data_IF_672704703607
#
_entry.id   IF_672704703607
#
_cell.length_a   1.000
_cell.length_b   1.000
_cell.length_c   1.000
_cell.angle_alpha   90.00
_cell.angle_beta   90.00
_cell.angle_gamma   90.00
#
_symmetry.space_group_name_H-M   'P 1'
#
loop_
_entity.id
_entity.type
_entity.pdbx_description
1 polymer ?
#
# COMPACT_ATOMS: atom_id res chain seq x y z
N UNK A 1 31.96 18.23 -18.80
CA UNK A 1 31.44 16.97 -19.46
C UNK A 1 31.17 16.31 -17.98
N UNK A 2 29.83 16.55 -17.35
CA UNK A 2 29.67 16.43 -15.96
C UNK A 2 29.64 14.62 -15.50
N UNK A 3 30.42 13.99 -14.17
CA UNK A 3 30.27 12.67 -14.32
C UNK A 3 28.83 11.48 -14.36
N UNK A 4 27.41 12.48 -14.20
CA UNK A 4 26.70 12.02 -14.04
C UNK A 4 26.36 11.85 -15.86
N UNK A 5 26.68 12.29 -16.74
CA UNK A 5 26.26 12.12 -17.79
C UNK A 5 27.13 11.06 -18.73
N UNK A 6 28.10 10.73 -17.96
CA UNK A 6 28.88 9.42 -18.09
C UNK A 6 28.55 8.22 -17.42
N UNK A 7 27.91 8.06 -16.31
CA UNK A 7 26.95 6.86 -15.74
C UNK A 7 25.69 7.06 -16.37
N UNK A 8 25.23 8.18 -17.16
CA UNK A 8 23.92 7.64 -17.67
C UNK A 8 24.25 7.41 -18.76
N UNK A 9 25.52 7.54 -19.71
CA UNK A 9 25.97 7.18 -20.97
C UNK A 9 25.84 5.37 -20.90
N UNK A 10 26.93 5.22 -19.55
CA UNK A 10 27.08 3.32 -19.65
C UNK A 10 25.97 2.70 -19.17
N UNK A 11 24.82 3.53 -18.19
CA UNK A 11 23.81 2.90 -18.00
C UNK A 11 22.62 2.57 -19.02
N UNK A 12 23.00 3.41 -19.76
CA UNK A 12 22.18 3.34 -21.50
C UNK A 12 22.38 1.92 -22.50
N UNK A 13 23.87 2.34 -22.36
CA UNK A 13 24.70 1.21 -23.33
C UNK A 13 24.65 -0.48 -22.76
N UNK A 14 24.63 -0.48 -21.19
CA UNK A 14 24.34 -1.32 -20.49
C UNK A 14 22.52 -2.29 -20.19
N UNK A 15 22.11 -1.20 -20.28
CA UNK A 15 20.06 -1.76 -20.31
C UNK A 15 20.33 -2.02 -21.91
N UNK A 16 20.51 -1.50 -23.03
CA UNK A 16 20.73 -1.80 -24.37
C UNK A 16 21.22 -2.84 -24.59
N UNK A 17 22.31 -3.11 -23.88
CA UNK A 17 23.12 -4.77 -23.97
C UNK A 17 22.07 -5.89 -23.43
N UNK A 18 20.80 -5.59 -22.74
CA UNK A 18 20.38 -6.36 -21.92
C UNK A 18 19.12 -6.88 -23.29
N UNK A 19 18.53 -5.79 -23.80
CA UNK A 19 17.60 -6.41 -25.22
C UNK A 19 17.87 -6.64 -26.68
N UNK A 20 19.01 -7.08 -26.67
CA UNK A 20 19.69 -7.68 -28.14
C UNK A 20 20.72 -8.16 -27.85
N UNK A 21 20.61 -9.26 -28.38
CA UNK A 21 21.95 -10.80 -28.95
C UNK A 21 22.45 -11.32 -27.22
N UNK A 22 22.04 -12.91 -27.75
CA UNK A 22 22.41 -13.67 -26.50
C UNK A 22 23.27 -14.89 -26.83
N UNK A 23 24.71 -13.95 -26.64
CA UNK A 23 25.78 -14.73 -27.24
C UNK A 23 27.23 -14.12 -27.19
N UNK A 24 27.72 -12.88 -26.07
CA UNK A 24 28.38 -12.23 -25.90
C UNK A 24 28.58 -12.01 -23.92
N UNK A 25 27.76 -12.54 -23.40
CA UNK A 25 27.79 -12.34 -21.86
C UNK A 25 28.46 -13.36 -20.93
N UNK A 26 29.28 -14.34 -21.93
CA UNK A 26 30.46 -14.98 -20.66
C UNK A 26 31.13 -13.81 -20.15
N UNK A 27 31.66 -13.10 -20.60
CA UNK A 27 33.20 -12.26 -20.27
C UNK A 27 32.77 -11.46 -18.81
N UNK A 28 31.71 -10.51 -19.20
CA UNK A 28 31.43 -9.39 -18.26
C UNK A 28 30.84 -10.11 -17.11
N UNK A 29 29.71 -11.14 -17.25
CA UNK A 29 29.41 -11.56 -15.78
C UNK A 29 30.32 -12.02 -15.24
N UNK A 30 31.16 -12.21 -15.35
CA UNK A 30 32.71 -13.15 -14.74
C UNK A 30 33.44 -12.30 -13.67
N UNK A 31 33.47 -10.69 -13.41
CA UNK A 31 34.42 -9.35 -13.26
C UNK A 31 33.61 -9.09 -12.23
N UNK A 32 31.93 -9.12 -12.55
CA UNK A 32 31.37 -8.93 -11.19
C UNK A 32 30.89 -9.55 -10.39
N UNK A 33 30.64 -10.99 -10.61
CA UNK A 33 30.43 -12.10 -9.95
C UNK A 33 32.05 -12.27 -9.46
N UNK A 34 32.87 -12.13 -9.63
CA UNK A 34 34.31 -12.16 -8.71
C UNK A 34 34.40 -11.32 -7.25
N UNK A 35 33.63 -9.72 -7.84
CA UNK A 35 33.60 -9.25 -6.80
C UNK A 35 32.79 -9.43 -5.37
N UNK A 36 31.52 -10.55 -5.80
CA UNK A 36 30.67 -10.50 -4.81
C UNK A 36 30.92 -10.98 -3.24
N UNK A 37 30.76 -10.98 -2.04
CA UNK A 37 30.64 -11.91 -1.54
C UNK A 37 30.00 -13.48 -1.56
N UNK A 38 30.74 -14.39 -1.11
CA UNK A 38 30.17 -15.45 -1.18
C UNK A 38 28.86 -16.01 -0.49
N UNK A 39 28.12 -14.81 0.18
CA UNK A 39 26.52 -15.13 0.80
C UNK A 39 26.20 -15.24 -0.49
N UNK A 40 26.22 -14.45 -0.94
CA UNK A 40 25.26 -13.30 -1.78
C UNK A 40 25.34 -14.34 -3.32
N UNK A 41 26.81 -14.58 -3.62
CA UNK A 41 27.16 -15.87 -4.78
C UNK A 41 26.10 -17.30 -4.63
N UNK A 42 25.83 -17.41 -3.29
CA UNK A 42 25.22 -18.94 -2.65
C UNK A 42 23.61 -18.20 -2.91
N UNK A 43 23.60 -17.32 -2.49
CA UNK A 43 21.66 -16.62 -2.44
C UNK A 43 21.89 -16.76 -4.33
N UNK A 44 22.09 -16.22 -5.00
CA UNK A 44 21.81 -16.15 -6.40
C UNK A 44 21.93 -17.25 -7.00
N UNK A 45 22.64 -18.14 -6.55
CA UNK A 45 22.62 -19.77 -7.20
C UNK A 45 21.55 -20.84 -6.87
N UNK A 46 21.24 -20.56 -5.40
CA UNK A 46 20.28 -21.27 -4.55
C UNK A 46 18.91 -20.73 -5.40
N UNK A 47 18.53 -19.59 -5.29
CA UNK A 47 17.47 -19.06 -5.96
C UNK A 47 17.37 -19.01 -7.67
N UNK A 48 18.69 -19.11 -8.23
CA UNK A 48 18.24 -19.76 -9.61
C UNK A 48 18.31 -21.28 -9.94
N UNK A 49 18.23 -21.99 -9.29
CA UNK A 49 18.69 -23.96 -9.22
C UNK A 49 16.47 -23.74 -9.23
N UNK A 50 16.41 -23.39 -7.95
CA UNK A 50 15.42 -23.06 -7.55
C UNK A 50 14.20 -22.84 -8.59
N UNK A 51 14.40 -21.52 -9.38
CA UNK A 51 13.58 -21.19 -10.48
C UNK A 51 13.12 -22.15 -11.36
N UNK A 52 14.67 -22.72 -11.73
CA UNK A 52 14.67 -23.79 -12.83
C UNK A 52 14.04 -25.21 -12.49
N UNK A 53 14.16 -25.77 -11.17
CA UNK A 53 13.50 -26.35 -10.69
C UNK A 53 11.14 -26.02 -10.85
N UNK A 54 11.46 -25.07 -11.09
CA UNK A 54 9.96 -24.53 -11.46
C UNK A 54 9.29 -24.77 -12.36
N UNK A 55 10.15 -24.94 -13.44
CA UNK A 55 9.51 -24.61 -14.84
C UNK A 55 9.52 -26.10 -15.57
N UNK A 56 10.11 -27.32 -14.49
CA UNK A 56 9.42 -28.47 -15.07
C UNK A 56 8.09 -29.21 -14.89
N UNK A 57 7.38 -29.40 -15.72
CA UNK A 57 6.11 -29.93 -15.86
C UNK A 57 5.88 -31.33 -15.27
N UNK A 58 6.36 -31.26 -14.08
CA UNK A 58 6.24 -32.88 -13.37
C UNK A 58 4.92 -32.42 -12.53
N UNK A 59 3.92 -31.37 -12.39
CA UNK A 59 2.40 -31.77 -11.84
C UNK A 59 1.48 -32.44 -12.60
N UNK A 60 1.77 -32.49 -14.06
CA UNK A 60 0.58 -33.26 -14.41
C UNK A 60 0.15 -34.83 -13.91
N UNK A 61 1.16 -35.33 -13.52
CA UNK A 61 1.28 -36.74 -13.22
C UNK A 61 1.23 -37.37 -11.96
N UNK A 62 0.84 -35.88 -11.26
CA UNK A 62 0.97 -36.09 -9.27
C UNK A 62 -0.58 -36.62 -9.12
N UNK A 63 -1.03 -36.94 -8.46
CA UNK A 63 -2.28 -37.41 -7.28
C UNK A 63 -2.72 -36.42 -6.29
N UNK A 64 -3.67 -36.03 -6.33
CA UNK A 64 -4.45 -34.51 -5.67
C UNK A 64 -3.65 -34.21 -4.27
N UNK A 65 -3.03 -35.53 -3.12
CA UNK A 65 -2.21 -35.79 -2.05
C UNK A 65 -0.84 -35.43 -2.26
N UNK A 66 -0.60 -35.71 -3.42
CA UNK A 66 0.92 -35.48 -3.89
C UNK A 66 1.28 -34.25 -4.57
N UNK A 67 0.43 -33.43 -5.23
CA UNK A 67 0.15 -31.98 -5.06
C UNK A 67 0.26 -31.06 -4.48
N UNK A 68 -0.96 -31.31 -3.29
CA UNK A 68 -0.68 -30.58 -2.10
C UNK A 68 0.52 -30.69 -1.14
N UNK A 69 1.10 -31.77 -0.89
CA UNK A 69 2.37 -32.09 -0.33
C UNK A 69 3.77 -31.48 -1.33
N UNK A 70 3.25 -31.68 -2.65
CA UNK A 70 4.62 -30.78 -3.13
C UNK A 70 4.67 -29.37 -3.43
N UNK A 71 2.76 -28.90 -3.32
CA UNK A 71 2.63 -27.29 -3.14
C UNK A 71 3.31 -27.06 -1.46
N UNK A 72 3.08 -27.17 -0.67
CA UNK A 72 3.69 -27.14 0.44
C UNK A 72 5.10 -27.30 1.08
N UNK A 73 5.95 -27.95 -0.02
CA UNK A 73 7.46 -27.90 0.59
C UNK A 73 7.58 -27.18 -0.53
N UNK A 74 7.61 -26.42 -1.61
CA UNK A 74 7.34 -25.25 -2.80
C UNK A 74 7.13 -24.33 -2.07
N UNK A 75 5.99 -24.19 -0.86
CA UNK A 75 6.01 -23.26 -0.03
C UNK A 75 7.06 -22.42 0.82
N UNK A 76 7.44 -23.72 1.40
CA UNK A 76 7.94 -23.85 2.53
C UNK A 76 10.04 -23.10 1.50
N UNK A 77 10.12 -23.92 0.99
CA UNK A 77 11.49 -23.66 0.04
C UNK A 77 11.01 -22.28 -0.25
N UNK A 78 10.44 -21.94 -0.93
CA UNK A 78 9.98 -20.10 -1.62
C UNK A 78 10.74 -19.39 -0.05
N UNK A 79 10.02 -19.77 0.95
CA UNK A 79 9.91 -18.95 2.10
C UNK A 79 11.20 -19.23 2.93
N UNK A 80 12.06 -20.39 2.57
CA UNK A 80 13.71 -19.72 3.40
C UNK A 80 14.17 -19.34 2.00
N UNK A 81 13.94 -18.94 0.79
CA UNK A 81 14.60 -18.53 0.01
C UNK A 81 14.68 -17.02 0.49
N UNK A 82 13.39 -16.37 0.67
CA UNK A 82 12.93 -15.15 1.10
C UNK A 82 13.50 -14.76 2.09
N UNK A 83 13.57 -15.33 3.05
CA UNK A 83 14.07 -15.57 4.37
C UNK A 83 15.60 -14.51 3.85
N UNK A 84 16.11 -15.75 3.83
CA UNK A 84 17.67 -15.11 2.83
C UNK A 84 17.95 -14.16 2.36
N UNK A 85 17.20 -14.06 1.61
CA UNK A 85 16.88 -12.05 0.56
C UNK A 85 17.17 -11.25 1.58
N UNK A 86 16.39 -11.40 2.28
CA UNK A 86 16.00 -10.40 3.24
C UNK A 86 17.12 -10.00 3.99
N UNK A 87 17.97 -11.52 4.77
CA UNK A 87 18.58 -11.21 5.59
C UNK A 87 19.97 -10.17 4.97
N UNK A 88 20.02 -11.14 3.54
CA UNK A 88 21.40 -10.72 3.03
C UNK A 88 21.19 -9.02 2.26
N UNK A 89 20.21 -8.31 2.40
CA UNK A 89 20.16 -7.28 2.41
C UNK A 89 20.47 -6.08 3.45
N UNK A 90 19.83 -6.34 4.58
CA UNK A 90 20.07 -6.05 6.33
C UNK A 90 21.12 -6.63 6.55
N UNK A 91 22.12 -7.63 6.04
CA UNK A 91 23.74 -7.49 6.55
C UNK A 91 24.47 -6.77 5.35
N UNK A 92 24.03 -6.01 4.28
CA UNK A 92 24.57 -5.24 2.97
C UNK A 92 23.88 -3.81 2.73
N UNK A 93 23.43 -3.25 4.31
CA UNK A 93 22.14 -1.86 4.12
C UNK A 93 23.27 -0.91 3.57
N UNK A 94 24.33 -0.83 3.78
CA UNK A 94 25.72 0.05 3.70
C UNK A 94 26.25 0.10 2.69
N UNK A 95 26.11 -1.38 1.62
CA UNK A 95 26.61 -1.15 0.87
C UNK A 95 25.55 -1.24 -1.01
N UNK A 96 25.79 0.33 -1.28
CA UNK A 96 25.38 -0.06 -2.14
C UNK A 96 24.92 -0.60 -3.55
N UNK A 97 26.72 -0.80 -4.24
CA UNK A 97 26.88 -2.43 -5.23
C UNK A 97 26.53 -3.05 -4.96
N UNK A 98 26.26 -3.94 -3.47
CA UNK A 98 25.48 -5.19 -3.31
C UNK A 98 24.09 -4.78 -3.30
N UNK A 99 23.42 -3.89 -2.78
CA UNK A 99 22.19 -3.37 -3.10
C UNK A 99 21.91 -3.74 -3.89
N UNK A 100 22.05 -3.15 -5.11
CA UNK A 100 22.15 -3.03 -6.33
C UNK A 100 22.03 -4.00 -7.10
N UNK A 101 22.86 -5.14 -6.53
CA UNK A 101 23.13 -6.36 -7.44
C UNK A 101 21.54 -7.27 -6.61
N UNK A 102 21.36 -7.05 -5.20
CA UNK A 102 19.73 -7.35 -4.61
C UNK A 102 18.73 -7.20 -5.08
N UNK A 103 18.71 -5.87 -5.23
CA UNK A 103 17.76 -5.07 -5.87
C UNK A 103 17.11 -5.76 -7.52
N UNK A 104 18.02 -6.73 -8.17
CA UNK A 104 17.35 -7.21 -9.50
C UNK A 104 16.90 -8.50 -9.13
N UNK A 105 16.50 -9.19 -8.48
CA UNK A 105 15.59 -9.64 -7.47
C UNK A 105 14.55 -9.07 -6.64
N UNK A 106 13.80 -9.96 -6.57
CA UNK A 106 12.23 -9.89 -5.83
C UNK A 106 12.05 -11.02 -4.96
N UNK A 107 11.03 -11.28 -3.96
CA UNK A 107 10.73 -12.55 -3.34
C UNK A 107 9.70 -13.31 -4.31
N UNK A 108 10.09 -14.21 -4.25
CA UNK A 108 9.61 -15.68 -4.83
C UNK A 108 8.24 -15.85 -4.38
N UNK A 109 7.56 -15.95 -3.25
CA UNK A 109 6.55 -15.25 -2.78
C UNK A 109 5.95 -13.88 -3.03
N UNK A 110 4.60 -13.64 -3.17
CA UNK A 110 3.97 -12.51 -3.66
C UNK A 110 4.40 -11.27 -2.49
N UNK A 111 4.28 -11.81 -1.40
CA UNK A 111 4.67 -10.48 -0.36
C UNK A 111 5.51 -10.35 0.53
N UNK A 112 7.08 -10.91 -0.42
CA UNK A 112 8.05 -10.25 0.68
C UNK A 112 7.61 -11.17 2.19
N UNK A 113 6.78 -11.43 2.83
CA UNK A 113 6.43 -11.58 4.26
C UNK A 113 5.92 -12.88 4.91
N UNK A 114 6.45 -13.35 5.73
CA UNK A 114 6.24 -14.63 6.08
C UNK A 114 4.93 -14.45 7.15
N UNK A 115 3.88 -14.27 6.77
CA UNK A 115 3.04 -15.39 7.11
C UNK A 115 1.08 -14.88 6.44
N UNK A 116 1.12 -15.88 5.92
CA UNK A 116 -0.27 -16.17 5.79
C UNK A 116 -1.29 -15.03 5.27
N UNK A 117 -1.75 -14.91 4.06
CA UNK A 117 -3.19 -15.49 3.27
C UNK A 117 -4.30 -15.44 4.56
N UNK A 118 -4.75 -14.37 5.04
CA UNK A 118 -6.22 -13.99 5.82
C UNK A 118 -6.92 -13.23 4.77
N UNK A 119 -8.35 -12.47 5.17
CA UNK A 119 -8.75 -11.57 4.83
C UNK A 119 -8.49 -10.36 5.06
N UNK A 120 -7.91 -10.33 6.19
CA UNK A 120 -7.16 -8.93 7.42
C UNK A 120 -6.34 -8.83 7.01
N UNK A 121 -5.23 -8.96 6.15
CA UNK A 121 -3.91 -8.55 6.20
C UNK A 121 -2.64 -9.45 5.89
N UNK A 122 -1.25 -8.82 5.88
CA UNK A 122 0.37 -9.42 5.18
C UNK A 122 0.71 -8.96 6.43
N UNK A 123 1.05 -10.49 7.06
CA UNK A 123 2.22 -10.32 8.60
C UNK A 123 3.58 -10.10 7.88
N UNK A 124 4.40 -9.57 8.10
CA UNK A 124 6.02 -9.53 7.36
C UNK A 124 6.96 -10.44 8.53
N UNK A 125 8.05 -11.15 7.94
CA UNK A 125 8.77 -12.06 9.28
C UNK A 125 8.79 -11.51 10.55
N UNK A 126 9.26 -12.44 11.20
CA UNK A 126 9.22 -11.98 13.35
C UNK A 126 10.66 -11.63 13.27
N UNK A 127 10.58 -9.93 13.56
CA UNK A 127 11.84 -9.26 14.12
C UNK A 127 12.03 -8.27 13.07
N UNK A 128 10.93 -8.06 12.11
CA UNK A 128 11.22 -6.83 10.82
C UNK A 128 10.15 -6.01 11.85
N UNK A 129 10.48 -4.65 11.25
CA UNK A 129 10.56 -3.27 12.28
C UNK A 129 9.71 -2.85 10.43
N UNK A 130 8.84 -2.09 10.98
CA UNK A 130 7.87 -1.29 10.31
C UNK A 130 8.91 -0.12 9.13
N UNK A 131 9.48 -0.05 8.77
CA UNK A 131 10.89 0.59 8.11
C UNK A 131 11.61 -0.30 7.08
N UNK A 132 12.00 -1.74 7.61
CA UNK A 132 12.27 -2.88 6.91
C UNK A 132 11.36 -3.40 6.42
N UNK A 133 9.89 -3.16 6.88
CA UNK A 133 8.57 -3.83 6.16
C UNK A 133 8.49 -3.13 4.64
N UNK A 134 8.49 -1.82 4.98
CA UNK A 134 7.92 -0.88 4.08
C UNK A 134 9.15 -1.04 2.81
N UNK A 135 10.39 -1.27 3.25
CA UNK A 135 11.15 -1.35 2.14
C UNK A 135 11.18 -2.28 1.39
N UNK A 136 10.93 -3.56 2.08
CA UNK A 136 10.67 -4.87 1.32
C UNK A 136 9.47 -4.68 0.06
N UNK A 137 8.47 -4.02 0.74
CA UNK A 137 7.31 -3.86 0.60
C UNK A 137 7.36 -3.18 -1.22
N UNK A 138 8.10 -2.14 -1.40
CA UNK A 138 8.35 -1.38 -2.49
C UNK A 138 9.38 -1.97 -3.51
N UNK A 139 9.87 -3.15 -2.89
CA UNK A 139 10.61 -4.07 -3.84
C UNK A 139 10.15 -5.04 -4.72
N UNK A 140 8.73 -5.70 -3.92
CA UNK A 140 8.20 -6.25 -4.69
C UNK A 140 7.28 -5.67 -5.73
N UNK A 141 7.14 -6.15 -6.93
CA UNK A 141 6.53 -5.89 -8.15
C UNK A 141 4.86 -6.66 -8.26
N UNK A 142 4.71 -7.64 -6.93
CA UNK A 142 3.15 -8.11 -6.97
C UNK A 142 2.17 -7.65 -5.79
N UNK A 143 2.52 -7.00 -4.63
CA UNK A 143 1.82 -6.73 -3.54
C UNK A 143 1.89 -5.79 -3.33
N UNK A 144 2.81 -5.01 -3.35
CA UNK A 144 2.72 -3.20 -2.57
C UNK A 144 2.90 -2.26 -3.99
N UNK A 145 3.31 -2.31 -5.05
CA UNK A 145 3.62 -1.84 -6.40
C UNK A 145 2.30 -1.06 -7.28
N UNK A 146 1.34 -1.75 -6.45
CA UNK A 146 -0.03 -0.25 -7.31
C UNK A 146 0.57 1.24 -7.02
N UNK A 147 0.98 1.11 -6.20
CA UNK A 147 1.76 2.92 -6.34
C UNK A 147 2.97 3.12 -6.28
N UNK A 148 3.48 3.23 -7.60
CA UNK A 148 4.95 3.76 -8.28
C UNK A 148 5.39 4.81 -7.31
N UNK A 149 4.43 5.84 -7.33
CA UNK A 149 4.99 7.35 -6.23
C UNK A 149 5.40 6.66 -5.14
N UNK A 150 5.22 6.14 -4.10
CA UNK A 150 6.00 5.40 -2.67
C UNK A 150 6.99 5.69 -3.12
N UNK A 151 7.86 5.28 -4.09
CA UNK A 151 9.26 4.59 -4.53
C UNK A 151 9.59 6.36 -4.52
N UNK A 152 9.20 7.11 -5.20
CA UNK A 152 9.53 8.57 -5.74
C UNK A 152 9.26 9.54 -4.34
N UNK A 153 8.23 9.18 -3.55
CA UNK A 153 8.20 10.14 -2.39
C UNK A 153 9.87 9.75 -1.57
N UNK A 154 9.94 8.27 -1.52
CA UNK A 154 11.02 8.01 -0.42
C UNK A 154 12.65 8.01 -0.95
N UNK A 155 12.69 8.07 -2.64
CA UNK A 155 13.45 8.58 -3.20
C UNK A 155 13.88 9.63 -2.86
N UNK A 156 13.17 10.82 -2.69
CA UNK A 156 13.17 12.01 -2.53
C UNK A 156 13.14 12.09 -1.22
N UNK A 157 12.95 11.98 0.12
CA UNK A 157 12.68 12.15 1.20
C UNK A 157 13.15 10.94 2.16
N UNK A 158 14.54 10.05 1.97
CA UNK A 158 14.94 8.64 2.58
C UNK A 158 15.08 8.59 3.50
N UNK A 159 14.76 9.33 4.98
CA UNK A 159 14.88 9.39 6.10
C UNK A 159 13.73 9.88 6.69
N UNK A 160 12.42 10.09 5.99
CA UNK A 160 10.99 9.82 6.27
C UNK A 160 10.83 9.13 7.07
N UNK A 161 10.82 8.03 7.03
CA UNK A 161 10.59 6.87 7.93
C UNK A 161 11.42 6.12 8.90
N UNK A 162 13.05 6.96 8.78
CA UNK A 162 13.78 6.53 10.22
C UNK A 162 12.94 7.39 11.15
N UNK A 163 13.00 8.77 10.64
CA UNK A 163 12.46 10.23 11.52
C UNK A 163 11.24 9.69 12.31
N UNK A 164 10.14 9.10 11.54
CA UNK A 164 8.82 8.56 12.11
C UNK A 164 8.10 10.17 12.39
N UNK A 165 8.12 11.15 11.32
CA UNK A 165 8.13 12.10 10.97
C UNK A 165 6.43 12.25 10.45
N UNK A 166 5.50 13.10 10.82
CA UNK A 166 4.02 12.94 9.66
C UNK A 166 4.60 13.94 8.77
N UNK A 167 4.49 13.56 7.18
CA UNK A 167 4.38 13.73 6.27
C UNK A 167 3.65 14.35 5.36
N UNK A 168 3.45 15.68 4.85
CA UNK A 168 2.15 15.58 3.05
C UNK A 168 2.70 15.87 2.06
N UNK A 169 2.39 15.32 1.02
CA UNK A 169 3.16 15.57 -0.24
C UNK A 169 1.76 15.77 -1.31
N UNK A 170 1.46 17.25 -2.06
CA UNK A 170 0.66 17.64 -2.53
C UNK A 170 0.99 16.98 -4.60
N UNK A 171 -0.06 15.84 -4.82
CA UNK A 171 0.68 15.24 -6.57
C UNK A 171 0.21 16.08 -7.09
N UNK A 172 -0.56 16.67 -7.31
CA UNK A 172 -1.05 17.67 -8.22
C UNK A 172 -0.20 18.69 -8.76
N UNK A 173 0.09 18.92 -10.38
CA UNK A 173 -1.02 18.22 -11.21
C UNK A 173 0.08 17.27 -12.43
N UNK A 174 1.21 16.54 -11.06
CA UNK A 174 1.87 15.51 -12.22
C UNK A 174 1.04 14.29 -12.68
N UNK A 175 1.49 14.13 -14.22
CA UNK A 175 0.77 13.90 -15.10
C UNK A 175 0.97 12.02 -14.78
N UNK A 176 1.96 11.69 -14.24
CA UNK A 176 2.51 10.45 -14.11
C UNK A 176 0.90 10.01 -12.68
N UNK A 177 0.25 10.58 -12.32
CA UNK A 177 -0.30 10.07 -10.71
C UNK A 177 -2.04 10.80 -11.02
N UNK A 178 -2.65 10.38 -11.97
CA UNK A 178 -4.31 11.22 -12.88
C UNK A 178 -5.07 11.11 -11.76
N UNK A 179 -5.28 10.22 -10.95
CA UNK A 179 -6.38 9.96 -9.81
C UNK A 179 -6.00 10.11 -8.29
N UNK A 180 -4.94 10.68 -8.37
CA UNK A 180 -4.46 10.81 -6.45
C UNK A 180 -3.98 12.67 -6.87
N UNK A 181 -4.53 13.19 -5.68
CA UNK A 181 -4.35 14.90 -4.97
C UNK A 181 -3.15 14.87 -4.15
N UNK A 182 -3.64 13.93 -3.42
CA UNK A 182 -2.55 14.27 -2.43
C UNK A 182 -1.96 12.43 -1.41
N UNK A 183 -1.21 12.90 -0.77
CA UNK A 183 -0.90 12.09 -0.32
C UNK A 183 -0.05 12.40 1.43
N UNK A 184 -0.78 11.53 2.27
CA UNK A 184 -0.64 12.07 3.82
C UNK A 184 0.38 10.70 4.37
N UNK A 185 1.81 10.54 4.99
CA UNK A 185 2.41 9.53 5.67
C UNK A 185 2.04 10.22 7.00
N UNK A 186 1.65 9.27 8.35
CA UNK A 186 1.12 9.78 9.44
C UNK A 186 1.48 8.31 10.38
N UNK A 187 2.27 8.83 11.25
CA UNK A 187 2.48 8.12 12.24
C UNK A 187 1.71 8.35 13.54
N UNK A 188 1.08 7.26 13.88
CA UNK A 188 0.21 7.49 15.38
C UNK A 188 1.34 7.78 16.48
N UNK A 189 0.81 8.26 17.56
CA UNK A 189 1.43 9.18 18.48
C UNK A 189 2.54 8.16 18.93
N UNK A 190 1.92 6.83 19.49
CA UNK A 190 3.34 5.75 19.92
C UNK A 190 3.78 5.35 19.07
N UNK A 191 4.16 5.60 17.97
CA UNK A 191 4.78 5.21 16.81
C UNK A 191 4.76 3.67 16.20
N UNK A 192 3.59 2.73 17.03
CA UNK A 192 3.46 1.44 16.62
C UNK A 192 2.39 1.23 15.44
N UNK A 193 2.22 2.63 14.80
CA UNK A 193 1.73 2.12 13.52
C UNK A 193 1.70 3.44 12.42
N UNK A 194 2.14 3.25 11.30
CA UNK A 194 2.20 4.51 9.63
C UNK A 194 1.12 4.36 9.02
N UNK A 195 0.31 5.39 8.61
CA UNK A 195 -0.67 5.73 7.89
C UNK A 195 -0.24 5.77 7.01
N UNK A 196 -0.46 5.76 5.29
CA UNK A 196 -0.21 5.88 4.12
C UNK A 196 -1.29 6.67 3.95
N UNK A 197 -2.27 7.37 3.71
CA UNK A 197 -3.58 8.04 3.63
C UNK A 197 -3.64 8.72 1.89
N UNK A 198 -4.50 7.81 1.34
CA UNK A 198 -3.93 8.66 -0.65
C UNK A 198 -5.49 9.21 -0.95
N UNK A 199 -5.78 10.62 -0.51
CA UNK A 199 -6.81 11.55 -1.17
C UNK A 199 -6.69 11.40 -2.83
N UNK A 200 -7.71 10.78 -3.68
CA UNK A 200 -8.29 10.66 -4.91
C UNK A 200 -8.79 11.83 -4.97
N UNK A 201 -9.41 11.61 -6.91
CA UNK A 201 -9.70 13.19 -7.41
C UNK A 201 -11.03 13.25 -6.59
N UNK A 202 -11.63 11.99 -6.00
CA UNK A 202 -12.66 11.94 -6.05
C UNK A 202 -13.12 12.78 -4.05
N UNK A 203 -12.06 12.40 -3.59
CA UNK A 203 -12.26 13.24 -1.90
C UNK A 203 -12.90 14.28 -1.96
N UNK A 204 -13.67 14.50 -0.77
CA UNK A 204 -14.22 16.04 -0.87
C UNK A 204 -15.34 16.38 -1.90
N UNK A 205 -15.22 16.22 -3.27
CA UNK A 205 -16.05 16.39 -4.54
C UNK A 205 -17.50 16.76 -3.38
N UNK A 206 -18.18 15.64 -2.77
CA UNK A 206 -19.30 16.13 -2.13
C UNK A 206 -19.01 16.04 -0.43
N UNK A 207 -20.15 16.34 0.34
CA UNK A 207 -19.94 16.27 1.92
C UNK A 207 -20.12 14.82 1.80
N UNK A 208 -20.26 13.75 1.27
CA UNK A 208 -20.22 11.89 1.28
C UNK A 208 -19.38 11.49 1.19
N UNK A 209 -18.21 12.07 0.08
CA UNK A 209 -16.94 11.52 -0.48
C UNK A 209 -15.75 11.68 0.34
N UNK A 210 -15.59 12.08 1.79
CA UNK A 210 -14.63 12.08 2.71
C UNK A 210 -13.70 10.83 3.30
N UNK A 211 -13.92 9.94 2.76
CA UNK A 211 -13.18 8.74 2.36
C UNK A 211 -11.78 8.86 1.70
N UNK A 212 -10.47 8.66 2.53
CA UNK A 212 -9.45 8.31 1.40
C UNK A 212 -9.35 6.95 1.32
N UNK A 213 -8.15 6.48 0.60
CA UNK A 213 -7.77 5.23 0.96
C UNK A 213 -6.60 5.24 1.39
N UNK A 214 -6.47 3.75 2.39
CA UNK A 214 -5.01 3.78 3.00
C UNK A 214 -4.78 2.61 3.26
N UNK A 215 -3.27 2.23 3.36
CA UNK A 215 -2.61 1.55 3.73
C UNK A 215 -1.42 1.59 5.02
N UNK A 216 -1.96 0.61 5.75
CA UNK A 216 -1.14 1.01 7.49
C UNK A 216 -0.06 -0.18 7.61
N UNK A 217 0.78 0.23 8.28
CA UNK A 217 2.04 -1.11 8.65
C UNK A 217 1.74 -0.67 10.03
N UNK A 218 1.68 -1.58 10.79
CA UNK A 218 1.40 -1.77 12.29
C UNK A 218 2.39 -3.05 13.04
N UNK A 219 3.24 -2.40 13.95
CA UNK A 219 3.86 -3.21 14.37
C UNK A 219 3.26 -4.24 15.74
N UNK A 220 3.60 -5.42 15.77
CA UNK A 220 2.70 -6.36 16.25
C UNK A 220 4.68 -7.08 17.17
N UNK A 221 3.67 -8.13 18.18
CA UNK A 221 4.88 -8.69 18.82
C UNK A 221 5.41 -9.66 18.05
N UNK A 222 5.47 -9.91 16.98
CA UNK A 222 5.68 -11.25 15.71
C UNK A 222 6.26 -10.95 14.74
N UNK A 223 6.47 -9.34 14.46
CA UNK A 223 6.51 -9.17 12.72
C UNK A 223 5.79 -7.14 12.44
N UNK A 224 5.29 -7.11 11.37
CA UNK A 224 4.57 -5.79 10.89
C UNK A 224 3.59 -6.61 10.66
N UNK A 225 2.08 -6.18 10.63
CA UNK A 225 1.02 -6.51 9.81
C UNK A 225 0.53 -5.03 9.04
N UNK A 226 0.12 -5.48 7.89
CA UNK A 226 0.08 -4.58 6.29
C UNK A 226 -1.48 -4.59 6.05
N UNK A 227 -1.86 -3.86 6.46
CA UNK A 227 -3.91 -3.81 6.35
C UNK A 227 -4.04 -2.30 5.25
N UNK A 228 -5.20 -2.52 4.30
CA UNK A 228 -5.42 -1.03 3.45
C UNK A 228 -6.90 -1.54 3.23
N UNK A 229 -7.53 0.13 3.10
CA UNK A 229 -8.99 -0.15 2.51
C UNK A 229 -9.51 1.52 2.79
N UNK A 230 -10.55 1.70 3.16
CA UNK A 230 -10.96 3.08 3.23
C UNK A 230 -10.42 3.76 4.67
N UNK A 231 -10.57 5.12 5.38
CA UNK A 231 -10.23 5.54 6.15
C UNK A 231 -11.21 6.65 6.17
N UNK A 232 -12.14 6.71 6.49
CA UNK A 232 -13.38 8.21 6.56
C UNK A 232 -12.19 9.09 7.58
N UNK A 233 -12.17 10.30 7.10
CA UNK A 233 -11.36 11.64 7.27
C UNK A 233 -12.54 12.48 7.91
N UNK A 234 -11.52 12.72 9.23
CA UNK A 234 -12.52 13.95 9.96
C UNK A 234 -13.01 15.15 9.09
N UNK A 235 -14.06 15.93 9.72
CA UNK A 235 -14.33 17.29 8.63
C UNK A 235 -13.54 18.39 9.25
N UNK A 236 -13.55 18.37 10.86
CA UNK A 236 -13.48 18.57 12.05
C UNK A 236 -12.26 18.19 13.48
N UNK A 237 -12.07 18.42 14.29
CA UNK A 237 -11.77 17.79 15.39
C UNK A 237 -12.88 17.30 16.59
N UNK A 238 -14.12 18.39 15.79
CA UNK A 238 -15.44 18.37 17.45
C UNK A 238 -16.35 16.65 16.71
N UNK A 239 -16.00 16.13 17.26
CA UNK A 239 -16.64 14.53 17.21
C UNK A 239 -18.15 14.54 16.56
N UNK A 240 -18.81 15.42 17.15
CA UNK A 240 -20.36 15.51 17.26
C UNK A 240 -20.68 16.21 16.04
N UNK A 241 -19.89 17.27 15.53
CA UNK A 241 -20.17 17.79 14.17
C UNK A 241 -19.46 16.68 12.85
N UNK A 242 -18.47 15.58 13.41
CA UNK A 242 -18.55 14.51 12.19
C UNK A 242 -19.11 13.42 12.57
N UNK A 243 -19.80 12.91 13.70
CA UNK A 243 -20.81 12.24 13.88
C UNK A 243 -21.60 12.76 12.89
N UNK A 244 -22.47 14.08 13.27
CA UNK A 244 -23.61 14.58 12.40
C UNK A 244 -23.58 14.10 10.86
N UNK A 245 -22.79 14.48 10.12
CA UNK A 245 -22.04 14.66 8.85
C UNK A 245 -21.95 12.77 8.19
N UNK A 246 -21.58 12.14 9.19
CA UNK A 246 -21.54 10.56 8.78
C UNK A 246 -23.25 10.30 8.90
N UNK A 247 -23.58 10.79 9.66
CA UNK A 247 -24.81 10.13 9.54
C UNK A 247 -26.12 10.69 8.99
N UNK A 248 -25.80 11.98 8.32
CA UNK A 248 -26.50 12.20 7.30
C UNK A 248 -26.28 11.86 6.21
N UNK A 249 -24.72 11.60 6.12
CA UNK A 249 -24.00 10.79 4.70
C UNK A 249 -24.44 9.29 4.69
N UNK A 250 -25.06 8.66 5.90
CA UNK A 250 -25.67 7.04 5.17
C UNK A 250 -27.22 7.77 5.29
N UNK A 251 -27.89 8.28 6.05
CA UNK A 251 -29.07 8.67 5.48
C UNK A 251 -29.11 9.29 3.86
N UNK A 252 -28.42 9.58 3.39
CA UNK A 252 -28.58 10.61 1.87
C UNK A 252 -28.10 8.97 1.10
N UNK A 253 -27.29 8.13 1.33
CA UNK A 253 -26.95 7.10 0.93
C UNK A 253 -27.91 5.94 0.68
N UNK A 254 -28.46 5.46 1.97
CA UNK A 254 -30.33 4.92 2.16
C UNK A 254 -31.11 5.37 1.33
N UNK A 255 -31.65 6.95 1.40
CA UNK A 255 -32.88 7.73 0.83
C UNK A 255 -32.43 7.11 -0.77
N UNK A 256 -31.02 6.94 -1.49
CA UNK A 256 -30.98 6.71 -2.81
C UNK A 256 -31.00 5.44 -3.62
N UNK A 257 -31.10 4.64 -2.44
CA UNK A 257 -30.78 2.93 -2.82
C UNK A 257 -32.71 2.26 -2.63
N UNK A 258 -32.74 1.74 -4.24
CA UNK A 258 -33.80 0.99 -4.72
C UNK A 258 -33.80 -0.39 -4.08
N UNK A 259 -34.82 -0.79 -3.24
CA UNK A 259 -35.60 -2.31 -2.96
C UNK A 259 -35.61 -3.01 -4.39
N UNK A 260 -34.43 -4.20 -4.33
CA UNK A 260 -34.64 -5.11 -5.50
C UNK A 260 -35.40 -6.34 -4.86
N UNK A 261 -35.65 -6.23 -3.29
CA UNK A 261 -36.60 -7.39 -2.55
C UNK A 261 -36.98 -7.14 -1.32
N UNK A 262 -37.75 -7.61 -0.90
CA UNK A 262 -38.21 -7.67 0.42
C UNK A 262 -37.55 -7.38 1.68
N UNK A 263 -36.44 -8.54 1.66
CA UNK A 263 -35.19 -8.50 2.48
C UNK A 263 -34.98 -7.45 2.64
N UNK A 264 -34.36 -7.00 1.23
CA UNK A 264 -33.53 -5.66 1.08
C UNK A 264 -34.20 -4.56 1.79
N UNK A 265 -35.49 -4.65 1.37
CA UNK A 265 -36.66 -3.40 1.91
C UNK A 265 -36.75 -3.49 3.22
N UNK A 266 -36.60 -4.16 4.02
CA UNK A 266 -36.87 -4.24 5.63
C UNK A 266 -35.30 -4.12 5.94
N UNK A 267 -34.10 -4.13 5.48
CA UNK A 267 -32.72 -3.83 6.24
C UNK A 267 -32.57 -2.43 5.66
N UNK A 268 -33.35 -1.82 4.65
CA UNK A 268 -33.00 -0.61 4.59
C UNK A 268 -34.31 0.28 5.31
N UNK A 269 -34.89 0.28 5.86
CA UNK A 269 -36.17 0.43 6.71
C UNK A 269 -35.29 0.79 8.13
N UNK A 270 -34.28 -0.72 8.66
CA UNK A 270 -33.48 -0.68 9.61
C UNK A 270 -32.65 0.55 9.68
N UNK A 271 -31.75 0.32 8.65
CA UNK A 271 -30.86 1.41 8.24
C UNK A 271 -30.86 2.77 8.40
N UNK A 272 -32.58 3.15 7.97
CA UNK A 272 -33.03 4.24 7.64
C UNK A 272 -33.42 4.76 8.99
N UNK A 273 -33.03 4.11 10.20
CA UNK A 273 -33.85 5.04 11.76
C UNK A 273 -32.52 5.95 12.04
N UNK A 274 -33.51 7.06 12.59
CA UNK A 274 -33.03 8.34 13.02
C UNK A 274 -32.54 9.61 11.75
N UNK A 275 -33.11 8.95 10.84
CA UNK A 275 -32.93 9.60 10.00
C UNK A 275 -33.75 10.96 9.36
N UNK A 276 -35.28 10.75 9.98
CA UNK A 276 -35.79 11.88 10.24
C UNK A 276 -34.94 13.24 11.05
N UNK A 277 -34.63 12.76 12.02
CA UNK A 277 -33.97 13.39 13.21
C UNK A 277 -32.74 14.68 12.56
N UNK A 278 -32.20 14.23 11.23
CA UNK A 278 -31.61 14.90 10.32
C UNK A 278 -31.47 16.74 10.31
N UNK A 279 -33.04 17.09 10.16
CA UNK A 279 -33.03 18.57 10.03
C UNK A 279 -33.10 18.62 11.83
N UNK A 280 -33.28 18.46 12.67
CA UNK A 280 -32.92 18.95 14.00
C UNK A 280 -31.82 18.63 14.59
N UNK A 281 -31.35 17.99 14.45
CA UNK A 281 -29.77 17.12 14.28
C UNK A 281 -29.08 18.88 14.29
N UNK A 282 -29.35 18.96 12.41
CA UNK A 282 -28.62 20.06 11.97
C UNK A 282 -28.81 21.72 12.72
N UNK A 283 -30.09 21.83 12.99
CA UNK A 283 -30.57 23.21 13.49
C UNK A 283 -29.68 22.96 14.88
N UNK A 284 -30.02 22.03 15.58
CA UNK A 284 -28.68 22.27 17.03
C UNK A 284 -28.04 22.64 17.16
N UNK A 285 -26.84 21.89 16.27
CA UNK A 285 -25.61 22.31 15.72
C UNK A 285 -25.00 23.64 14.93
N UNK A 286 -25.73 24.17 14.35
CA UNK A 286 -26.17 25.17 13.77
C UNK A 286 -26.01 26.34 14.89
N UNK A 287 -26.87 26.40 15.80
CA UNK A 287 -27.05 27.20 17.42
C UNK A 287 -26.09 27.22 17.67
N UNK A 288 -25.28 25.74 18.08
CA UNK A 288 -24.50 25.59 19.03
C UNK A 288 -22.94 26.14 18.42
N UNK A 289 -23.28 25.90 17.10
CA UNK A 289 -21.77 26.91 16.83
C UNK A 289 -22.17 27.88 15.29
N UNK A 290 -22.35 28.57 16.17
CA UNK A 290 -23.30 29.68 15.32
C UNK A 290 -21.99 30.84 14.66
N UNK A 291 -21.09 30.82 15.41
CA UNK A 291 -19.70 31.67 15.58
C UNK A 291 -18.65 31.06 15.17
N UNK A 292 -18.52 30.12 14.72
CA UNK A 292 -17.48 28.89 14.46
C UNK A 292 -17.98 28.42 12.40
N UNK A 293 -17.46 29.50 11.99
CA UNK A 293 -17.67 30.16 10.28
C UNK A 293 -17.41 28.48 9.64
N UNK A 294 -16.33 28.02 9.95
CA UNK A 294 -15.74 26.52 8.92
C UNK A 294 -16.80 25.31 9.19
N UNK A 295 -17.38 25.30 11.08
CA UNK A 295 -18.51 24.30 10.72
C UNK A 295 -20.19 25.24 10.64
N UNK A 296 -20.24 26.25 9.97
CA UNK A 296 -21.47 27.23 9.37
C UNK A 296 -21.12 26.45 7.56
N UNK A 297 -20.25 26.64 7.29
CA UNK A 297 -20.20 26.28 6.05
C UNK A 297 -20.20 24.95 5.84
N UNK A 298 -19.91 24.37 6.70
CA UNK A 298 -19.86 22.29 6.71
C UNK A 298 -21.61 22.11 6.79
N UNK A 299 -22.03 23.24 7.61
CA UNK A 299 -23.32 22.23 7.86
C UNK A 299 -24.14 23.00 6.48
N UNK A 300 -24.04 23.92 6.27
CA UNK A 300 -24.35 24.66 5.08
C UNK A 300 -24.03 23.52 3.70
N UNK A 301 -22.96 23.00 3.77
CA UNK A 301 -22.51 22.23 2.43
C UNK A 301 -23.39 21.26 2.42
N UNK A 302 -23.87 20.68 3.64
CA UNK A 302 -24.11 19.02 3.75
C UNK A 302 -26.08 19.60 3.54
N UNK A 303 -26.70 20.50 4.29
CA UNK A 303 -27.63 20.62 4.27
C UNK A 303 -27.77 20.71 2.33
N UNK A 304 -27.00 21.33 1.40
CA UNK A 304 -27.78 21.08 -0.03
C UNK A 304 -27.25 19.77 -0.29
N UNK A 305 -26.27 19.26 0.03
CA UNK A 305 -26.63 17.95 -0.83
C UNK A 305 -27.67 16.90 -0.17
N UNK A 306 -28.26 16.96 1.04
CA UNK A 306 -29.29 16.38 1.54
C UNK A 306 -30.76 16.90 0.96
N UNK A 307 -30.61 18.40 0.43
CA UNK A 307 -31.82 18.40 -0.21
C UNK A 307 -31.97 18.46 -1.94
N UNK A 308 -30.34 18.20 -2.48
CA UNK A 308 -30.67 17.25 -3.44
C UNK A 308 -31.21 15.97 -3.72
N UNK A 309 -30.52 15.38 -2.34
CA UNK A 309 -30.73 13.50 -2.53
C UNK A 309 -32.17 13.52 -2.09
N UNK A 310 -32.76 14.28 -1.45
CA UNK A 310 -34.43 13.94 -1.16
C UNK A 310 -35.68 15.07 -2.04
N UNK A 311 -35.07 15.84 -2.77
CA UNK A 311 -35.64 16.65 -3.72
C UNK A 311 -36.51 18.14 -3.10
N UNK A 312 -36.20 18.65 -2.13
CA UNK A 312 -36.37 19.96 -1.16
C UNK A 312 -36.32 21.08 -1.44
#
# INVERSE_FOLDING_TARGET
MTYEKIKMALYLVLVMAFIACNSNMQANQKEVSNALPSDIKNFMESREKFIESENVNSIQTMNEQERIKYSQIKNLKRKEIDKEFVALRKKYEGNDLILDVLSQFGCLLDDCSATSKGDDGFVFYKGVDITEAINNSLMDRNTFTSYPFFKEILKHNPNILAKKENFSLDLSPSANYANYEKIDIVWNADKTHIDFILYDKYFNQNICSHTAGFRRFKQEKDGVKASYGNKLIPYTQIKEVDDFINKSCECIHIGGEEPYDEQRANELREMAQGCNDIPKMRSNLQKKYKDEITISKLLQREWQNYKEAFGE
#
